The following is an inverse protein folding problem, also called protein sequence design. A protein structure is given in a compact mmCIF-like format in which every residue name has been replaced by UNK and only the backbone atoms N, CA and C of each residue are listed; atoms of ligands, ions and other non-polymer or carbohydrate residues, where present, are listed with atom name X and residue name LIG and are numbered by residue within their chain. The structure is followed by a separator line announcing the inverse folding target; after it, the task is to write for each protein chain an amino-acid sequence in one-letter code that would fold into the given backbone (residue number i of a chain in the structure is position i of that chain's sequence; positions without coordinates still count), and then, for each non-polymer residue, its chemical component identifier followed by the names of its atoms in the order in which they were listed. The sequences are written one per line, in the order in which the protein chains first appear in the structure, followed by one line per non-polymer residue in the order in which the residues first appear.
data_IF_097590351979
#
_entry.id   IF_097590351979
#
_cell.length_a   1.000
_cell.length_b   1.000
_cell.length_c   1.000
_cell.angle_alpha   90.00
_cell.angle_beta   90.00
_cell.angle_gamma   90.00
#
_symmetry.space_group_name_H-M   'P 1'
#
loop_
_entity.id
_entity.type
_entity.pdbx_description
1 polymer ?
#
# COMPACT_ATOMS: atom_id res chain seq x y z
N UNK A 1 4.78 29.16 -46.53
CA UNK A 1 5.49 29.52 -47.84
C UNK A 1 5.73 31.14 -47.45
N UNK A 2 6.84 31.98 -47.63
CA UNK A 2 6.81 33.48 -47.64
C UNK A 2 6.51 33.97 -46.63
N UNK A 3 7.58 34.44 -45.59
CA UNK A 3 8.96 34.90 -45.86
C UNK A 3 8.49 36.36 -45.51
N UNK A 4 9.52 37.21 -45.05
CA UNK A 4 9.70 38.76 -44.55
C UNK A 4 9.31 39.80 -44.12
N UNK A 5 9.34 40.76 -43.29
CA UNK A 5 10.67 41.10 -42.75
C UNK A 5 11.08 42.67 -42.49
N UNK A 6 11.64 43.23 -41.23
CA UNK A 6 12.24 44.16 -41.26
C UNK A 6 12.68 44.32 -39.94
N UNK A 7 13.84 44.77 -39.75
CA UNK A 7 14.74 45.43 -38.87
C UNK A 7 14.50 46.83 -38.96
N UNK A 8 15.37 47.38 -37.96
CA UNK A 8 16.14 48.80 -37.93
C UNK A 8 16.46 48.92 -37.13
N UNK A 9 18.08 49.33 -36.43
CA UNK A 9 18.42 49.77 -35.51
C UNK A 9 18.88 51.28 -35.73
N UNK A 10 18.54 52.14 -34.67
CA UNK A 10 19.55 53.41 -34.55
C UNK A 10 20.40 53.86 -33.09
N UNK A 11 22.21 54.01 -33.26
CA UNK A 11 22.49 54.08 -32.50
C UNK A 11 23.02 55.30 -31.85
N UNK A 12 23.90 55.67 -31.30
CA UNK A 12 24.23 56.90 -30.72
C UNK A 12 24.27 58.10 -30.21
N UNK A 13 24.03 58.72 -29.30
CA UNK A 13 25.63 59.83 -28.36
C UNK A 13 25.27 60.01 -27.23
N UNK A 14 26.59 59.93 -26.05
CA UNK A 14 26.42 60.45 -25.32
C UNK A 14 27.25 61.96 -25.84
N UNK A 15 27.04 63.52 -24.37
CA UNK A 15 28.33 63.97 -24.43
C UNK A 15 28.93 63.82 -22.84
N UNK A 16 30.01 64.11 -22.11
CA UNK A 16 30.54 64.14 -20.76
C UNK A 16 30.37 65.51 -20.45
N UNK A 17 30.56 65.51 -18.95
CA UNK A 17 31.12 66.54 -18.42
C UNK A 17 32.23 66.35 -17.29
N UNK A 18 33.14 66.63 -17.71
CA UNK A 18 34.74 66.70 -16.68
C UNK A 18 34.39 68.01 -15.88
N UNK A 19 35.05 68.08 -14.77
CA UNK A 19 35.84 69.31 -14.25
C UNK A 19 36.10 69.00 -12.93
N UNK A 20 37.68 69.45 -13.24
CA UNK A 20 38.79 68.49 -11.85
C UNK A 20 38.66 69.47 -10.07
N UNK A 21 39.42 68.31 -9.62
CA UNK A 21 40.19 69.17 -8.50
C UNK A 21 39.96 69.81 -7.28
N UNK A 22 39.90 69.12 -6.23
CA UNK A 22 41.30 69.94 -5.65
C UNK A 22 41.21 68.73 -3.98
N UNK A 23 42.87 68.53 -4.24
CA UNK A 23 43.05 67.37 -3.11
C UNK A 23 43.09 67.57 -1.83
N UNK A 24 43.00 67.29 -0.83
CA UNK A 24 43.73 67.44 0.96
C UNK A 24 43.52 65.75 1.53
N UNK A 25 44.93 65.74 1.74
CA UNK A 25 45.52 64.74 1.97
C UNK A 25 45.27 64.73 3.47
N UNK A 26 45.31 63.75 4.45
CA UNK A 26 45.68 62.77 5.46
C UNK A 26 44.93 61.78 6.29
N UNK A 27 45.31 60.72 6.58
CA UNK A 27 45.10 60.17 8.02
C UNK A 27 44.23 58.64 7.97
N UNK A 28 44.94 57.75 7.41
CA UNK A 28 44.87 56.11 7.85
C UNK A 28 44.32 55.93 9.34
N UNK A 29 43.17 55.17 9.19
CA UNK A 29 43.21 55.18 10.66
C UNK A 29 42.67 53.65 10.67
N UNK A 30 43.02 52.50 10.81
CA UNK A 30 42.56 51.26 10.75
C UNK A 30 41.57 51.32 11.61
N UNK A 31 40.43 51.34 11.40
CA UNK A 31 39.33 50.48 12.45
C UNK A 31 39.22 49.16 12.08
N UNK A 32 39.80 48.61 12.82
CA UNK A 32 39.52 47.29 12.93
C UNK A 32 37.95 46.61 13.10
N UNK A 33 36.73 47.05 12.61
CA UNK A 33 35.34 45.74 12.94
C UNK A 33 35.67 44.71 12.70
N UNK A 34 35.85 43.91 13.62
CA UNK A 34 35.61 42.62 13.89
C UNK A 34 33.81 42.58 13.37
N UNK A 35 33.55 42.08 12.54
CA UNK A 35 32.28 41.35 12.15
C UNK A 35 32.29 40.02 12.08
N UNK A 36 31.82 39.42 13.35
CA UNK A 36 31.38 38.65 13.46
C UNK A 36 30.24 37.88 12.94
N UNK A 37 30.90 37.34 11.69
CA UNK A 37 29.86 36.60 10.67
C UNK A 37 29.35 35.62 11.14
N UNK A 38 27.70 35.62 12.45
CA UNK A 38 27.65 34.17 12.85
C UNK A 38 26.72 33.59 11.97
N UNK A 39 27.33 32.94 10.95
CA UNK A 39 26.73 32.04 9.86
C UNK A 39 26.36 30.82 11.10
N UNK A 40 24.61 31.34 11.00
CA UNK A 40 23.33 30.31 11.51
C UNK A 40 23.34 29.69 10.39
N UNK A 41 23.99 27.92 10.92
CA UNK A 41 23.59 26.87 10.05
C UNK A 41 22.35 26.84 10.47
N UNK A 42 21.09 27.03 9.65
CA UNK A 42 20.09 26.68 9.38
C UNK A 42 20.06 25.01 8.76
N UNK A 43 20.46 24.43 9.81
CA UNK A 43 19.74 22.91 9.66
C UNK A 43 18.72 22.79 9.33
N UNK A 44 17.81 22.20 8.17
CA UNK A 44 16.64 21.42 8.00
C UNK A 44 16.06 20.79 9.21
N UNK A 45 15.74 21.25 10.10
CA UNK A 45 14.76 20.17 11.04
C UNK A 45 13.68 19.18 10.28
N UNK A 46 14.29 18.16 9.51
CA UNK A 46 13.86 17.14 9.02
C UNK A 46 12.59 16.51 9.86
N UNK A 47 11.57 17.52 9.69
CA UNK A 47 10.56 16.58 10.42
C UNK A 47 10.06 15.68 10.04
N UNK A 48 9.90 14.42 10.61
CA UNK A 48 9.68 12.64 9.72
C UNK A 48 7.99 12.92 10.14
N UNK A 49 7.79 13.42 8.62
CA UNK A 49 6.43 14.28 8.41
C UNK A 49 5.34 12.67 7.99
N UNK A 50 4.40 12.47 9.24
CA UNK A 50 3.67 11.47 8.88
C UNK A 50 2.52 11.27 7.97
N UNK A 51 2.64 9.86 7.13
CA UNK A 51 1.97 9.71 5.59
C UNK A 51 0.47 10.24 5.94
N UNK A 52 -0.17 10.75 4.99
CA UNK A 52 -1.32 10.94 5.26
C UNK A 52 -2.45 9.77 5.26
N UNK A 53 -3.23 9.96 6.20
CA UNK A 53 -4.06 9.51 7.01
C UNK A 53 -5.49 8.90 5.88
N UNK A 54 -6.02 7.43 5.83
CA UNK A 54 -6.84 7.58 4.93
C UNK A 54 -8.27 6.40 5.43
N UNK A 55 -9.22 7.09 5.84
CA UNK A 55 -10.29 6.44 6.12
C UNK A 55 -10.66 5.00 5.22
N UNK A 56 -9.58 4.67 4.30
CA UNK A 56 -10.44 3.89 3.16
C UNK A 56 -9.53 3.05 3.25
N UNK A 57 -8.46 2.51 3.91
CA UNK A 57 -7.26 1.82 4.59
C UNK A 57 -7.78 0.19 5.34
N UNK A 58 -7.95 -0.77 5.16
CA UNK A 58 -7.82 -1.94 5.99
C UNK A 58 -7.34 -2.96 5.84
N UNK A 59 -7.45 -3.98 6.88
CA UNK A 59 -6.38 -4.90 6.79
C UNK A 59 -6.67 -6.40 6.31
N UNK A 60 -5.79 -6.78 5.20
CA UNK A 60 -5.72 -7.87 5.04
C UNK A 60 -4.87 -8.92 5.70
N UNK A 61 -5.65 -9.71 6.69
CA UNK A 61 -4.80 -9.99 8.18
C UNK A 61 -4.59 -11.25 7.79
N UNK A 62 -2.90 -11.84 8.18
CA UNK A 62 -2.14 -12.81 7.76
C UNK A 62 -1.61 -13.65 9.38
N UNK A 63 -2.45 -13.97 10.34
CA UNK A 63 -2.16 -14.45 11.93
C UNK A 63 -1.14 -14.59 11.52
N UNK A 64 0.38 -14.75 12.41
CA UNK A 64 1.76 -14.88 12.75
C UNK A 64 1.35 -15.79 13.94
N UNK A 65 1.56 -16.86 13.82
CA UNK A 65 1.28 -18.11 15.02
C UNK A 65 3.01 -18.16 15.70
N UNK A 66 4.14 -17.71 14.64
CA UNK A 66 6.04 -18.01 14.95
C UNK A 66 6.05 -16.60 15.73
N UNK A 67 5.39 -15.83 15.90
CA UNK A 67 5.39 -14.44 16.29
C UNK A 67 4.20 -13.47 16.55
N UNK A 68 3.07 -14.39 17.71
CA UNK A 68 2.00 -13.84 18.13
C UNK A 68 2.18 -12.42 18.33
N UNK A 69 2.75 -11.64 18.82
CA UNK A 69 2.68 -10.69 19.23
C UNK A 69 2.78 -9.56 18.11
N UNK A 70 3.78 -9.82 16.86
CA UNK A 70 3.44 -8.96 15.52
C UNK A 70 1.80 -8.73 15.43
N UNK A 71 0.81 -9.41 15.83
CA UNK A 71 -0.73 -9.41 15.15
C UNK A 71 -1.19 -8.23 16.25
N UNK A 72 -0.57 -7.67 17.19
CA UNK A 72 -1.25 -7.09 18.00
C UNK A 72 -0.21 -5.29 17.69
N UNK A 73 0.21 -5.38 16.54
CA UNK A 73 0.78 -4.19 15.91
C UNK A 73 -0.31 -3.22 14.65
N UNK A 74 -1.17 -3.86 13.98
CA UNK A 74 -1.74 -3.04 13.43
C UNK A 74 -2.65 -2.17 13.75
N UNK A 75 -3.08 -2.78 15.00
CA UNK A 75 -4.58 -1.82 15.57
C UNK A 75 -4.06 -0.62 16.20
N UNK A 76 -1.97 -1.29 16.70
CA UNK A 76 -1.91 -0.09 18.07
C UNK A 76 -1.88 1.25 17.36
N UNK A 77 -1.32 2.24 18.66
CA UNK A 77 -1.64 3.32 18.80
C UNK A 77 -2.27 4.45 17.65
N UNK A 78 -1.50 5.66 16.46
CA UNK A 78 -2.21 5.96 15.25
C UNK A 78 -2.80 5.41 14.47
N UNK A 79 -3.01 4.18 14.35
CA UNK A 79 -3.34 2.90 13.34
C UNK A 79 -5.12 4.12 12.57
N UNK A 80 -4.46 4.50 11.18
CA UNK A 80 -5.97 4.70 10.55
C UNK A 80 -7.00 3.54 9.76
N UNK A 81 -6.37 2.13 10.48
CA UNK A 81 -7.11 0.90 9.99
C UNK A 81 -8.81 1.07 11.13
N UNK A 82 -9.60 1.21 9.92
CA UNK A 82 -10.57 0.80 10.29
C UNK A 82 -11.49 -0.63 10.23
N UNK A 83 -11.42 -1.25 8.37
CA UNK A 83 -11.88 -2.56 8.50
C UNK A 83 -10.42 -3.73 8.25
N UNK A 84 -10.91 -4.88 8.90
CA UNK A 84 -9.62 -6.54 8.09
C UNK A 84 -10.67 -7.12 7.93
N UNK A 85 -10.49 -8.19 7.24
CA UNK A 85 -11.05 -9.28 6.76
C UNK A 85 -9.01 -10.39 7.33
N UNK A 86 -9.88 -11.87 7.36
CA UNK A 86 -8.94 -12.93 7.64
C UNK A 86 -8.44 -14.11 7.04
N UNK A 87 -9.87 -14.00 5.36
CA UNK A 87 -9.68 -15.10 4.94
C UNK A 87 -10.78 -16.12 5.52
N UNK A 88 -11.51 -16.16 6.56
CA UNK A 88 -12.25 -16.40 7.11
C UNK A 88 -13.58 -16.19 7.24
N UNK A 89 -14.34 -16.75 7.96
CA UNK A 89 -15.82 -16.34 8.47
C UNK A 89 -16.04 -15.77 10.18
N UNK A 90 -14.84 -16.17 10.49
CA UNK A 90 -14.85 -15.53 12.56
C UNK A 90 -13.79 -14.37 12.48
N UNK A 91 -14.00 -13.99 13.28
CA UNK A 91 -12.89 -12.42 13.70
C UNK A 91 -11.70 -13.30 14.66
N UNK A 92 -10.21 -12.56 13.89
CA UNK A 92 -9.26 -12.71 14.20
C UNK A 92 -9.44 -12.67 16.16
N UNK A 93 -8.90 -13.69 16.88
CA UNK A 93 -9.23 -13.19 18.51
C UNK A 93 -7.68 -12.06 18.78
N UNK A 94 -7.00 -12.19 18.04
CA UNK A 94 -6.03 -10.70 18.24
C UNK A 94 -6.67 -9.56 18.46
N UNK A 95 -8.00 -9.18 17.82
CA UNK A 95 -8.55 -7.72 18.55
C UNK A 95 -9.94 -8.10 18.87
N UNK A 96 -9.62 -9.28 19.52
CA UNK A 96 -10.87 -9.43 20.63
C UNK A 96 -11.65 -8.35 21.54
N UNK A 97 -10.56 -7.41 21.63
CA UNK A 97 -10.89 -5.56 22.73
C UNK A 97 -11.22 -5.03 21.71
N UNK A 98 -11.82 -4.71 20.69
CA UNK A 98 -12.07 -4.00 19.62
C UNK A 98 -13.55 -4.55 19.16
N UNK A 99 -14.50 -3.69 19.25
CA UNK A 99 -15.69 -3.72 18.62
C UNK A 99 -15.95 -3.89 17.36
N UNK A 100 -16.55 -4.18 16.73
CA UNK A 100 -16.95 -4.00 15.40
C UNK A 100 -17.23 -2.79 15.07
N UNK A 101 -17.62 -1.86 15.40
CA UNK A 101 -17.65 -0.44 15.19
C UNK A 101 -16.24 0.41 15.17
N UNK A 102 -15.33 0.03 15.62
CA UNK A 102 -13.67 0.55 15.58
C UNK A 102 -12.91 0.08 14.99
N UNK A 103 -13.35 -1.51 14.65
CA UNK A 103 -12.24 -2.23 13.68
C UNK A 103 -13.36 -3.20 12.96
N UNK A 104 -14.18 -2.81 11.92
CA UNK A 104 -15.18 -3.61 11.38
C UNK A 104 -14.24 -5.18 10.66
N UNK A 105 -14.51 -6.28 11.80
CA UNK A 105 -14.53 -7.58 10.78
C UNK A 105 -15.26 -7.92 9.70
N UNK A 106 -14.87 -8.27 8.05
CA UNK A 106 -15.73 -8.38 7.41
C UNK A 106 -15.32 -10.15 7.05
N UNK A 107 -16.54 -10.85 7.17
CA UNK A 107 -16.17 -12.18 6.91
C UNK A 107 -16.04 -12.99 5.78
N UNK A 108 -15.27 -13.68 5.14
CA UNK A 108 -15.40 -14.30 3.70
C UNK A 108 -15.70 -15.31 3.83
N UNK A 109 -16.21 -15.63 2.60
CA UNK A 109 -16.69 -17.13 1.82
C UNK A 109 -16.14 -17.44 1.21
N UNK A 110 -14.58 -17.75 1.85
CA UNK A 110 -12.66 -17.76 0.53
C UNK A 110 -13.10 -18.92 -0.37
N UNK A 111 -14.11 -20.19 0.01
CA UNK A 111 -14.19 -21.00 -1.26
C UNK A 111 -15.78 -21.46 -1.00
N UNK A 112 -16.39 -22.41 -1.76
CA UNK A 112 -17.60 -22.90 -1.46
C UNK A 112 -18.02 -23.27 0.21
N UNK A 113 -19.10 -23.53 0.22
CA UNK A 113 -19.50 -23.44 2.00
C UNK A 113 -20.57 -24.17 2.07
N UNK A 114 -20.99 -25.04 3.04
CA UNK A 114 -22.78 -25.64 3.16
C UNK A 114 -22.78 -25.04 4.97
N UNK A 115 -22.02 -23.95 5.65
CA UNK A 115 -22.31 -23.54 6.57
C UNK A 115 -21.83 -21.82 7.01
N UNK A 116 -21.67 -21.33 6.24
CA UNK A 116 -20.96 -19.57 5.59
C UNK A 116 -22.30 -18.88 6.10
N UNK A 117 -23.94 -19.47 5.42
CA UNK A 117 -24.55 -18.46 6.43
C UNK A 117 -24.73 -18.73 7.74
N UNK A 118 -25.10 -19.85 8.33
CA UNK A 118 -25.21 -20.02 9.63
C UNK A 118 -24.26 -19.65 10.52
N UNK A 119 -23.01 -19.35 10.03
CA UNK A 119 -22.01 -18.95 10.66
C UNK A 119 -21.68 -17.34 11.08
N UNK A 120 -22.26 -16.48 9.54
CA UNK A 120 -22.51 -15.22 9.45
C UNK A 120 -23.73 -14.99 10.38
N UNK A 121 -25.58 -15.87 10.33
CA UNK A 121 -26.41 -15.24 11.28
C UNK A 121 -25.79 -15.22 12.73
N UNK A 122 -24.87 -16.73 13.18
CA UNK A 122 -24.71 -16.74 14.40
C UNK A 122 -23.70 -15.30 14.90
N UNK A 123 -22.68 -14.88 14.29
CA UNK A 123 -22.20 -13.63 14.41
C UNK A 123 -22.98 -12.13 14.69
N UNK A 124 -24.17 -12.29 13.60
CA UNK A 124 -25.06 -11.17 14.21
C UNK A 124 -26.23 -11.74 15.24
N UNK A 125 -26.22 -12.83 15.39
CA UNK A 125 -27.19 -12.94 16.78
C UNK A 125 -26.74 -13.07 18.02
N UNK A 126 -24.89 -13.23 17.87
CA UNK A 126 -24.09 -12.53 19.21
C UNK A 126 -23.61 -11.31 19.56
N UNK A 127 -24.38 -10.50 18.44
CA UNK A 127 -24.68 -8.92 18.91
C UNK A 127 -23.25 -8.35 17.83
N UNK A 128 -22.64 -9.22 16.77
CA UNK A 128 -21.60 -8.39 15.81
C UNK A 128 -22.39 -8.08 14.69
N UNK A 129 -22.44 -6.83 14.90
CA UNK A 129 -22.99 -5.77 13.95
C UNK A 129 -22.69 -6.15 12.16
N UNK A 130 -22.81 -7.60 11.81
CA UNK A 130 -22.11 -7.79 10.28
C UNK A 130 -22.73 -6.70 9.24
N UNK A 131 -22.18 -5.59 8.36
CA UNK A 131 -22.42 -5.30 7.74
C UNK A 131 -21.74 -5.83 6.17
N UNK A 132 -21.28 -6.14 6.36
CA UNK A 132 -20.39 -6.66 4.55
C UNK A 132 -19.78 -8.06 4.67
N UNK A 133 -19.65 -9.00 3.49
CA UNK A 133 -19.40 -10.15 3.59
C UNK A 133 -18.58 -9.93 2.34
N UNK A 134 -17.15 -10.64 1.99
CA UNK A 134 -16.49 -10.68 0.90
C UNK A 134 -16.57 -12.47 0.40
N UNK A 135 -17.02 -12.40 -1.04
CA UNK A 135 -17.26 -13.33 -1.75
C UNK A 135 -15.72 -14.56 -1.92
N UNK A 136 -15.60 -15.32 -2.92
CA UNK A 136 -14.75 -16.53 -3.27
C UNK A 136 -12.85 -15.47 -3.30
N UNK A 137 -12.36 -16.26 -2.65
CA UNK A 137 -10.92 -16.05 -3.17
C UNK A 137 -10.23 -16.73 -4.54
N UNK A 138 -10.15 -15.30 -5.03
CA UNK A 138 -8.85 -16.05 -6.44
C UNK A 138 -9.67 -17.80 -6.91
N UNK A 139 -11.35 -17.48 -7.29
CA UNK A 139 -11.58 -18.76 -7.78
C UNK A 139 -11.53 -18.94 -8.72
N UNK A 140 -10.89 -17.71 -10.05
CA UNK A 140 -10.71 -18.19 -11.23
C UNK A 140 -9.02 -18.90 -11.02
N UNK A 141 -7.88 -18.64 -9.66
CA UNK A 141 -6.70 -19.21 -9.20
C UNK A 141 -6.88 -20.41 -8.74
N UNK A 142 -5.45 -21.11 -8.58
CA UNK A 142 -5.06 -22.78 -8.32
C UNK A 142 -4.69 -22.24 -6.89
N UNK A 143 -5.14 -23.39 -6.27
CA UNK A 143 -4.98 -23.71 -4.73
C UNK A 143 -3.13 -23.87 -4.60
N UNK A 144 -3.14 -24.19 -5.46
CA UNK A 144 -1.22 -24.21 -6.10
C UNK A 144 -0.66 -22.71 -5.25
N UNK A 145 -1.24 -22.10 -5.50
CA UNK A 145 -0.93 -20.22 -5.72
C UNK A 145 -1.74 -19.39 -4.85
N UNK A 146 -2.56 -20.32 -4.06
CA UNK A 146 -3.42 -19.38 -3.06
C UNK A 146 -5.00 -19.17 -3.48
N UNK A 147 -5.56 -19.44 -4.59
CA UNK A 147 -6.40 -19.59 -5.02
C UNK A 147 -7.71 -20.25 -4.51
N UNK A 148 -9.21 -20.28 -4.82
CA UNK A 148 -10.15 -20.77 -4.43
C UNK A 148 -10.25 -22.48 -5.40
N UNK A 149 -10.13 -21.74 -6.73
CA UNK A 149 -10.21 -22.88 -7.63
C UNK A 149 -11.50 -23.60 -7.92
N UNK A 150 -12.63 -22.51 -8.05
CA UNK A 150 -14.09 -22.72 -8.72
C UNK A 150 -14.38 -22.55 -9.55
N UNK A 151 -15.15 -23.48 -10.01
CA UNK A 151 -16.32 -23.35 -11.15
C UNK A 151 -16.76 -22.51 -11.15
N UNK A 152 -17.58 -21.41 -12.22
CA UNK A 152 -18.42 -20.26 -12.01
C UNK A 152 -19.78 -20.88 -11.55
N UNK A 153 -19.96 -21.82 -12.31
CA UNK A 153 -21.35 -22.46 -12.08
C UNK A 153 -21.41 -23.44 -10.89
N UNK A 154 -20.45 -23.69 -9.87
CA UNK A 154 -20.52 -24.12 -8.76
C UNK A 154 -20.27 -22.85 -7.69
N UNK A 155 -19.77 -22.00 -8.05
CA UNK A 155 -19.94 -20.90 -7.35
C UNK A 155 -21.11 -20.18 -7.24
N UNK A 156 -21.57 -20.25 -8.66
CA UNK A 156 -23.07 -19.52 -8.19
C UNK A 156 -24.39 -20.16 -7.40
N UNK A 157 -23.98 -21.67 -7.70
CA UNK A 157 -25.00 -22.35 -7.29
C UNK A 157 -24.90 -22.06 -5.03
N UNK A 158 -23.70 -22.03 -4.84
CA UNK A 158 -23.31 -22.04 -3.47
C UNK A 158 -23.69 -20.46 -2.93
N UNK A 159 -23.34 -19.62 -3.53
CA UNK A 159 -23.54 -17.98 -3.75
C UNK A 159 -25.29 -18.07 -3.40
N UNK A 160 -26.36 -18.63 -4.54
CA UNK A 160 -27.30 -18.63 -4.11
C UNK A 160 -28.02 -19.16 -2.52
N UNK A 161 -27.36 -20.50 -2.34
CA UNK A 161 -27.51 -21.14 -0.77
C UNK A 161 -26.83 -20.52 0.38
N UNK A 162 -26.07 -19.32 0.38
CA UNK A 162 -25.11 -19.31 1.19
C UNK A 162 -25.01 -17.08 1.89
N UNK A 163 -25.18 -16.82 0.30
CA UNK A 163 -24.57 -15.22 0.38
C UNK A 163 -25.94 -14.41 -0.47
N UNK A 164 -26.98 -14.84 -0.89
CA UNK A 164 -27.85 -14.52 -1.06
C UNK A 164 -29.44 -13.84 -0.03
N UNK A 165 -29.17 -14.91 0.67
CA UNK A 165 -30.09 -15.09 2.41
C UNK A 165 -29.39 -13.97 2.90
N UNK A 166 -28.25 -13.45 3.18
CA UNK A 166 -27.59 -12.37 3.52
C UNK A 166 -28.02 -11.21 3.66
N UNK A 167 -28.38 -11.11 2.47
CA UNK A 167 -28.41 -9.57 1.79
C UNK A 167 -29.93 -9.31 2.52
N UNK A 168 -31.04 -10.24 2.74
CA UNK A 168 -32.16 -10.15 3.16
C UNK A 168 -32.08 -9.82 4.95
N UNK A 169 -31.07 -9.56 5.13
CA UNK A 169 -30.06 -9.33 6.44
C UNK A 169 -30.24 -7.48 6.16
N UNK A 170 -29.93 -7.31 5.32
CA UNK A 170 -29.05 -5.78 5.04
C UNK A 170 -27.70 -6.27 4.78
N UNK A 171 -27.05 -7.00 4.78
CA UNK A 171 -25.63 -7.80 5.04
C UNK A 171 -25.31 -7.13 3.00
N UNK A 172 -24.63 -6.25 3.01
CA UNK A 172 -23.80 -6.17 1.51
C UNK A 172 -22.49 -7.00 1.07
N UNK A 173 -23.40 -7.65 0.08
CA UNK A 173 -21.88 -8.72 -0.88
C UNK A 173 -21.07 -8.29 -1.71
N UNK A 174 -19.47 -8.39 -1.16
CA UNK A 174 -18.37 -8.77 -2.23
C UNK A 174 -18.93 -9.62 -3.34
N UNK A 175 -18.99 -9.30 -4.96
CA UNK A 175 -18.71 -9.96 -5.77
C UNK A 175 -17.38 -10.96 -5.77
N UNK A 176 -17.29 -12.17 -6.34
CA UNK A 176 -16.25 -12.78 -5.98
C UNK A 176 -15.06 -12.11 -6.38
N UNK A 177 -13.68 -12.41 -5.61
CA UNK A 177 -12.78 -11.28 -5.38
C UNK A 177 -11.57 -12.55 -6.90
N UNK A 178 -11.63 -11.60 -8.13
CA UNK A 178 -10.86 -12.44 -8.79
C UNK A 178 -9.35 -12.05 -8.97
N UNK A 179 -8.47 -13.21 -9.53
CA UNK A 179 -6.83 -12.42 -9.75
C UNK A 179 -6.97 -11.00 -10.96
N UNK A 180 -6.29 -10.15 -10.81
CA UNK A 180 -5.91 -9.23 -11.49
C UNK A 180 -5.71 -9.44 -12.96
N UNK A 181 -6.28 -9.79 -14.01
CA UNK A 181 -6.14 -10.62 -15.20
C UNK A 181 -7.37 -10.44 -15.83
N UNK A 182 -7.28 -10.91 -17.28
CA UNK A 182 -8.10 -10.87 -17.96
C UNK A 182 -8.81 -12.90 -17.69
N UNK A 183 -8.03 -13.67 -17.81
CA UNK A 183 -8.75 -14.58 -16.82
C UNK A 183 -9.75 -14.38 -15.43
N UNK A 184 -9.21 -13.41 -14.47
CA UNK A 184 -10.02 -12.92 -13.62
C UNK A 184 -11.31 -12.26 -14.20
N UNK A 185 -11.36 -11.28 -14.96
CA UNK A 185 -12.40 -11.13 -15.17
C UNK A 185 -13.59 -11.64 -16.15
N UNK A 186 -13.35 -12.49 -17.48
CA UNK A 186 -13.83 -13.54 -17.99
C UNK A 186 -14.28 -14.84 -16.56
N UNK A 187 -13.70 -14.78 -15.81
CA UNK A 187 -14.15 -15.99 -14.87
C UNK A 187 -15.39 -15.15 -14.20
N UNK A 188 -15.40 -14.05 -13.57
CA UNK A 188 -16.36 -13.18 -12.76
C UNK A 188 -17.80 -13.22 -13.94
N UNK A 189 -17.68 -12.88 -15.68
CA UNK A 189 -18.46 -12.68 -16.30
C UNK A 189 -19.38 -14.19 -16.37
N UNK A 190 -18.41 -15.23 -16.69
CA UNK A 190 -19.45 -16.23 -16.55
C UNK A 190 -19.56 -16.80 -14.75
N UNK A 191 -19.24 -16.56 -13.96
CA UNK A 191 -20.11 -16.12 -12.52
C UNK A 191 -21.57 -16.01 -12.63
N UNK A 192 -21.61 -14.46 -13.48
CA UNK A 192 -22.99 -13.95 -13.23
C UNK A 192 -23.31 -14.46 -14.44
N UNK A 193 -23.57 -14.79 -15.01
CA UNK A 193 -24.10 -15.83 -16.66
C UNK A 193 -24.33 -17.47 -15.98
N UNK A 194 -23.36 -18.05 -14.84
CA UNK A 194 -24.05 -18.68 -14.72
C UNK A 194 -25.14 -18.48 -13.36
N UNK A 195 -25.11 -17.40 -13.02
CA UNK A 195 -26.49 -16.87 -12.06
C UNK A 195 -27.31 -16.89 -13.10
N UNK A 196 -27.36 -16.03 -13.86
CA UNK A 196 -28.54 -15.93 -14.72
C UNK A 196 -29.42 -16.77 -15.17
N UNK A 197 -28.36 -18.06 -15.29
CA UNK A 197 -29.04 -18.67 -16.12
C UNK A 197 -29.51 -19.96 -14.67
N UNK A 198 -29.49 -19.83 -13.45
CA UNK A 198 -30.11 -20.54 -12.42
C UNK A 198 -31.61 -19.32 -12.15
N UNK A 199 -31.53 -18.15 -12.64
CA UNK A 199 -32.94 -17.01 -12.71
C UNK A 199 -32.43 -16.04 -11.49
N UNK A 200 -31.14 -16.01 -11.17
CA UNK A 200 -30.93 -15.03 -10.07
C UNK A 200 -29.80 -14.14 -10.98
N UNK A 201 -29.63 -12.58 -10.48
CA UNK A 201 -28.59 -11.48 -10.76
C UNK A 201 -27.50 -12.31 -9.49
N UNK A 202 -27.42 -12.78 -8.46
CA UNK A 202 -26.26 -13.13 -7.67
C UNK A 202 -25.64 -11.75 -6.99
N UNK A 203 -26.77 -10.59 -7.11
CA UNK A 203 -26.49 -9.54 -6.51
C UNK A 203 -25.29 -9.33 -5.94
N UNK A 204 -24.25 -8.51 -6.40
CA UNK A 204 -22.85 -8.03 -5.65
C UNK A 204 -23.29 -6.57 -5.21
N UNK A 205 -22.89 -6.11 -4.20
CA UNK A 205 -22.94 -4.66 -3.68
C UNK A 205 -21.66 -3.72 -4.15
N UNK A 206 -20.64 -4.48 -4.31
CA UNK A 206 -19.36 -4.18 -4.35
C UNK A 206 -18.22 -5.39 -5.46
N UNK A 207 -17.51 -4.81 -5.91
CA UNK A 207 -16.78 -5.59 -6.38
C UNK A 207 -15.25 -5.64 -5.76
N UNK A 208 -14.62 -6.38 -5.03
CA UNK A 208 -13.38 -7.04 -4.68
C UNK A 208 -12.85 -7.31 -6.28
N UNK A 209 -11.39 -6.84 -5.90
CA UNK A 209 -10.44 -6.95 -6.80
C UNK A 209 -8.53 -7.03 -6.18
N UNK A 210 -7.83 -8.13 -6.75
CA UNK A 210 -6.87 -8.34 -6.65
C UNK A 210 -5.57 -7.40 -7.44
N UNK A 211 -4.44 -7.14 -6.58
CA UNK A 211 -3.30 -6.54 -7.84
C UNK A 211 -2.24 -7.11 -7.49
N UNK A 212 -1.27 -7.88 -8.32
CA UNK A 212 0.20 -7.98 -8.21
C UNK A 212 0.85 -7.42 -9.65
N UNK A 213 1.52 -6.52 -9.95
CA UNK A 213 2.06 -6.02 -10.58
C UNK A 213 2.28 -4.38 -10.37
N UNK A 214 2.93 -3.94 -11.53
CA UNK A 214 2.94 -2.50 -11.76
C UNK A 214 2.09 -1.12 -11.59
N UNK A 215 1.83 -0.19 -11.36
CA UNK A 215 1.09 0.69 -11.09
C UNK A 215 0.18 1.22 -12.41
N UNK A 216 0.86 1.02 -13.39
CA UNK A 216 -0.13 1.26 -14.86
C UNK A 216 -0.93 0.38 -15.25
N UNK A 217 -0.24 -0.92 -14.55
CA UNK A 217 -1.54 -2.25 -14.96
C UNK A 217 -2.64 -2.28 -13.99
N UNK A 218 -1.88 -1.87 -12.62
CA UNK A 218 -3.26 -1.55 -11.44
C UNK A 218 -4.31 -0.62 -12.16
N UNK A 219 -4.09 0.80 -12.44
CA UNK A 219 -5.17 1.51 -12.84
C UNK A 219 -5.95 1.27 -14.09
N UNK A 220 -5.16 0.79 -15.08
CA UNK A 220 -5.49 -0.26 -16.46
C UNK A 220 -6.77 -0.95 -15.53
N UNK A 221 -6.37 -2.21 -14.92
CA UNK A 221 -7.57 -3.32 -14.75
C UNK A 221 -8.37 -2.53 -14.15
N UNK A 222 -8.33 -1.48 -12.66
CA UNK A 222 -9.20 -0.89 -12.16
C UNK A 222 -10.19 -0.39 -13.39
N UNK A 223 -9.96 0.58 -14.36
CA UNK A 223 -10.62 0.96 -14.99
C UNK A 223 -11.34 -0.17 -16.18
N UNK A 224 -10.55 -1.00 -16.28
CA UNK A 224 -11.78 -2.49 -17.10
C UNK A 224 -12.85 -2.76 -16.04
N UNK A 225 -12.71 -3.27 -14.99
CA UNK A 225 -13.35 -3.20 -13.70
C UNK A 225 -14.97 -2.50 -13.81
N UNK A 226 -14.23 -0.97 -13.99
CA UNK A 226 -15.22 -0.27 -13.95
C UNK A 226 -16.26 0.01 -14.97
N UNK A 227 -15.33 0.13 -16.29
CA UNK A 227 -16.52 0.11 -17.04
C UNK A 227 -17.35 -1.42 -17.24
N UNK A 228 -16.62 -2.28 -17.28
CA UNK A 228 -17.42 -3.90 -17.36
C UNK A 228 -18.62 -4.00 -16.02
N UNK A 229 -18.62 -3.07 -15.16
CA UNK A 229 -19.52 -3.08 -13.68
C UNK A 229 -19.64 -1.61 -13.06
N UNK A 230 -20.23 -0.72 -14.19
CA UNK A 230 -21.05 0.41 -14.09
C UNK A 230 -21.52 0.86 -13.08
N UNK A 231 -21.24 1.71 -11.92
CA UNK A 231 -22.23 2.16 -10.45
C UNK A 231 -22.04 1.01 -9.38
N UNK A 232 -20.72 0.31 -9.70
CA UNK A 232 -20.41 -0.17 -8.56
C UNK A 232 -19.34 0.16 -7.88
N UNK A 233 -19.06 0.33 -6.23
CA UNK A 233 -18.03 0.55 -6.05
C UNK A 233 -17.20 -0.45 -6.33
N UNK A 234 -15.72 -0.46 -5.49
CA UNK A 234 -14.07 -1.55 -5.98
C UNK A 234 -13.77 -1.51 -4.93
N UNK A 235 -13.87 -2.30 -3.97
CA UNK A 235 -12.54 -2.73 -2.85
C UNK A 235 -11.34 -3.40 -3.47
N UNK A 236 -9.99 -2.95 -3.28
CA UNK A 236 -8.77 -3.68 -3.87
C UNK A 236 -8.74 -4.05 -2.14
N UNK A 237 -9.26 -5.35 -2.11
CA UNK A 237 -8.75 -6.45 -1.13
C UNK A 237 -7.42 -6.52 -1.17
N UNK A 238 -6.69 -7.17 -2.50
CA UNK A 238 -5.10 -7.55 -2.50
C UNK A 238 -4.90 -6.09 -3.41
N UNK A 239 -3.50 -6.05 -2.40
CA UNK A 239 -2.46 -5.15 -3.90
C UNK A 239 -1.15 -5.27 -3.36
N UNK A 240 0.00 -5.43 -4.25
CA UNK A 240 0.96 -5.25 -3.74
C UNK A 240 2.21 -5.46 -5.10
N UNK A 241 3.47 -4.22 -5.28
CA UNK A 241 3.86 -5.08 -6.50
C UNK A 241 4.93 -6.11 -6.22
N UNK A 242 5.49 -7.08 -6.48
CA UNK A 242 5.26 -8.02 -6.51
C UNK A 242 6.95 -8.14 -7.09
N UNK A 243 7.86 -8.73 -5.98
CA UNK A 243 9.25 -9.58 -6.21
C UNK A 243 10.18 -8.09 -7.04
N UNK A 244 9.86 -6.81 -6.96
CA UNK A 244 10.92 -5.46 -7.00
C UNK A 244 11.53 -5.04 -6.19
N UNK A 245 12.75 -4.52 -6.70
CA UNK A 245 13.12 -3.58 -5.79
C UNK A 245 12.83 -2.56 -4.46
N UNK A 246 13.46 -2.16 -3.04
CA UNK A 246 13.02 -1.74 -2.50
C UNK A 246 12.69 -0.16 -2.41
N UNK A 247 13.12 0.80 -3.60
CA UNK A 247 12.85 1.95 -4.10
C UNK A 247 11.53 1.96 -4.99
N UNK A 248 11.22 0.75 -6.06
CA UNK A 248 10.05 0.59 -6.92
C UNK A 248 8.73 0.17 -5.75
N UNK A 249 9.29 -0.93 -5.08
CA UNK A 249 7.98 -1.61 -3.86
C UNK A 249 7.49 0.00 -2.67
N UNK A 250 8.35 1.24 -2.63
CA UNK A 250 7.82 2.24 -2.23
C UNK A 250 7.41 2.94 -2.69
N UNK A 251 8.08 3.15 -4.23
CA UNK A 251 7.41 4.37 -5.16
C UNK A 251 6.15 3.79 -5.24
N UNK A 252 5.69 2.17 -5.64
CA UNK A 252 4.61 2.24 -5.84
C UNK A 252 3.10 2.16 -4.86
N UNK A 253 3.84 1.57 -3.69
CA UNK A 253 2.99 2.12 -2.16
C UNK A 253 2.32 3.47 -2.57
N UNK A 254 3.14 4.45 -2.39
CA UNK A 254 2.60 5.74 -2.30
C UNK A 254 1.95 6.08 -3.41
N UNK A 255 2.31 5.45 -4.85
CA UNK A 255 1.80 5.82 -5.66
C UNK A 255 0.17 5.27 -5.64
N UNK A 256 -0.02 4.11 -5.58
CA UNK A 256 -1.10 3.31 -5.00
C UNK A 256 -2.05 4.24 -3.99
N UNK A 257 -1.45 4.54 -3.18
CA UNK A 257 -2.23 5.39 -2.15
C UNK A 257 -3.08 6.70 -1.80
N UNK A 258 -2.30 6.78 -3.29
CA UNK A 258 -3.13 8.70 -3.07
C UNK A 258 -3.64 8.68 -4.15
N UNK A 259 -3.52 7.63 -5.43
CA UNK A 259 -4.51 7.28 -6.08
C UNK A 259 -5.79 6.60 -5.96
N UNK A 260 -5.60 5.90 -5.18
CA UNK A 260 -7.18 5.15 -4.15
C UNK A 260 -7.67 6.06 -3.51
N UNK A 261 -7.00 6.77 -2.61
CA UNK A 261 -7.62 8.12 -1.90
C UNK A 261 -8.65 9.01 -3.00
N UNK A 262 -8.19 9.02 -3.98
CA UNK A 262 -8.23 10.59 -5.07
C UNK A 262 -9.74 9.94 -5.75
N UNK A 263 -9.85 8.52 -5.74
CA UNK A 263 -10.75 8.34 -6.97
C UNK A 263 -12.09 7.49 -5.47
N UNK A 264 -13.75 8.22 -6.28
CA UNK A 264 -14.61 8.27 -5.25
C UNK A 264 -15.35 6.51 -5.16
N UNK A 265 -14.96 6.20 -6.48
CA UNK A 265 -15.28 4.87 -6.83
C UNK A 265 -14.80 3.74 -6.09
N UNK A 266 -13.72 3.92 -5.57
CA UNK A 266 -12.90 3.27 -4.48
C UNK A 266 -13.14 3.85 -3.64
N UNK A 267 -13.75 2.39 -2.71
CA UNK A 267 -14.44 2.56 -1.08
C UNK A 267 -13.17 2.18 -0.24
N UNK A 268 -12.58 0.71 -1.10
CA UNK A 268 -11.56 0.19 0.79
C UNK A 268 -10.48 0.07 -0.06
N UNK A 269 -9.67 -0.32 0.96
CA UNK A 269 -8.65 -1.02 -0.06
C UNK A 269 -7.49 -1.51 1.16
N UNK A 270 -6.80 -3.22 0.88
CA UNK A 270 -5.65 -3.56 1.64
C UNK A 270 -4.78 -3.70 1.20
N UNK A 271 -3.69 -3.47 1.98
CA UNK A 271 -1.69 -3.84 0.93
C UNK A 271 -1.60 -4.91 1.43
N UNK A 272 -1.38 -5.94 0.94
CA UNK A 272 -1.08 -7.40 1.16
C UNK A 272 0.33 -7.34 1.39
N UNK A 273 0.89 -7.12 2.90
CA UNK A 273 1.67 -6.74 3.40
C UNK A 273 1.85 -7.35 4.88
N UNK A 274 0.77 -7.62 5.37
CA UNK A 274 1.02 -7.75 6.98
C UNK A 274 1.69 -9.25 7.18
N UNK A 275 2.69 -9.45 7.16
CA UNK A 275 3.58 -10.27 7.42
C UNK A 275 5.25 -9.77 7.48
N UNK A 276 5.79 -10.44 8.24
CA UNK A 276 7.19 -10.17 8.29
C UNK A 276 8.11 -10.61 6.60
N UNK A 277 9.09 -10.09 6.07
CA UNK A 277 9.46 -10.09 5.09
C UNK A 277 10.27 -11.98 4.66
N UNK A 278 10.45 -12.17 5.73
CA UNK A 278 11.30 -13.49 5.81
C UNK A 278 10.28 -14.78 5.61
N UNK A 279 8.99 -14.19 4.95
CA UNK A 279 7.67 -15.06 4.81
C UNK A 279 7.02 -14.79 3.81
N UNK A 280 7.31 -13.52 2.78
CA UNK A 280 6.72 -12.78 1.69
C UNK A 280 6.97 -14.09 0.87
N UNK A 281 5.89 -13.92 -0.14
CA UNK A 281 5.47 -14.61 -1.33
C UNK A 281 5.58 -14.12 -2.55
N UNK A 282 5.25 -12.19 -1.76
CA UNK A 282 5.53 -11.68 -2.99
C UNK A 282 6.62 -10.58 -2.86
N UNK A 283 8.14 -11.32 -2.31
CA UNK A 283 9.26 -10.47 -2.09
C UNK A 283 9.08 -10.14 -1.03
N UNK A 284 10.22 -9.60 -0.36
CA UNK A 284 10.63 -9.31 0.59
C UNK A 284 10.40 -8.04 0.86
N UNK A 285 10.33 -6.95 -0.09
CA UNK A 285 10.60 -5.48 -0.17
C UNK A 285 8.81 -4.76 -0.14
N UNK A 286 7.45 -6.21 -0.71
CA UNK A 286 6.69 -5.85 -0.04
C UNK A 286 5.78 -5.38 1.28
N UNK A 287 6.87 -6.23 2.62
CA UNK A 287 5.92 -6.47 3.83
C UNK A 287 6.35 -5.23 4.43
N UNK A 288 5.34 -5.34 5.40
CA UNK A 288 5.02 -4.22 6.37
C UNK A 288 5.93 -4.46 7.74
N UNK A 289 6.54 -5.44 7.74
CA UNK A 289 7.66 -6.07 8.68
C UNK A 289 8.75 -6.61 8.35
N UNK A 290 9.95 -6.38 9.01
CA UNK A 290 11.06 -6.82 8.44
C UNK A 290 10.99 -8.04 8.91
N UNK A 291 12.08 -8.73 9.09
CA UNK A 291 12.38 -9.85 9.64
C UNK A 291 12.47 -10.08 11.06
N UNK A 292 12.88 -9.16 11.45
CA UNK A 292 12.83 -9.19 12.90
C UNK A 292 11.52 -8.68 13.71
N UNK A 293 10.30 -8.30 12.94
CA UNK A 293 8.70 -7.75 13.00
C UNK A 293 9.25 -6.33 13.55
N UNK A 294 9.55 -5.40 13.40
CA UNK A 294 9.99 -3.74 12.74
C UNK A 294 9.20 -3.35 11.63
N UNK A 295 7.94 -2.79 12.17
CA UNK A 295 8.04 -1.80 10.93
C UNK A 295 8.32 -1.34 9.83
N UNK A 296 8.43 -1.84 8.87
CA UNK A 296 9.40 -1.27 7.31
C UNK A 296 8.59 0.31 7.07
N UNK A 297 9.48 1.07 6.13
CA UNK A 297 8.66 2.03 5.83
C UNK A 297 7.24 2.11 5.54
N UNK A 298 7.38 1.29 4.11
CA UNK A 298 5.91 0.98 3.96
C UNK A 298 4.57 0.34 4.80
N UNK A 299 4.90 -0.36 5.94
CA UNK A 299 4.49 -0.66 7.46
C UNK A 299 4.32 0.47 8.01
N UNK A 300 4.93 1.47 8.12
CA UNK A 300 4.80 2.39 8.73
C UNK A 300 3.88 3.13 8.28
N UNK A 301 3.89 3.60 7.18
CA UNK A 301 3.22 4.86 5.97
C UNK A 301 1.98 4.26 6.22
N UNK A 302 1.43 2.86 6.29
CA UNK A 302 0.07 2.47 5.72
C UNK A 302 -0.49 2.59 6.90
N UNK A 303 0.16 2.28 8.19
CA UNK A 303 -0.55 2.85 9.42
C UNK A 303 -0.37 4.04 10.06
N UNK A 304 -0.21 5.04 8.91
CA UNK A 304 -0.34 7.07 9.39
C UNK A 304 1.21 7.09 9.61
N UNK A 305 2.13 6.49 10.08
CA UNK A 305 3.12 6.55 10.86
C UNK A 305 4.08 7.48 9.66
N UNK A 306 5.54 7.62 10.16
CA UNK A 306 6.32 8.49 9.65
C UNK A 306 7.79 7.37 9.33
N UNK A 307 8.76 7.23 7.92
CA UNK A 307 9.42 6.11 7.77
C UNK A 307 10.25 5.89 9.10
N UNK A 308 10.43 4.80 8.69
CA UNK A 308 11.58 4.17 10.21
C UNK A 308 13.13 3.51 9.54
N UNK A 309 13.32 3.25 8.70
CA UNK A 309 14.46 2.95 7.67
C UNK A 309 14.57 1.19 7.82
N UNK A 310 13.68 0.95 8.11
CA UNK A 310 13.88 -0.65 8.57
C UNK A 310 13.84 -1.57 7.10
N UNK A 311 14.87 -1.76 6.77
CA UNK A 311 15.24 -2.92 5.24
C UNK A 311 14.74 -4.34 5.30
N UNK A 312 13.35 -4.77 4.55
CA UNK A 312 13.05 -5.70 4.69
C UNK A 312 14.57 -6.74 3.91
N UNK A 313 14.51 -8.09 4.43
CA UNK A 313 15.58 -8.97 3.99
C UNK A 313 15.02 -9.99 3.84
N UNK A 314 14.99 -11.30 2.86
CA UNK A 314 14.65 -12.82 2.81
C UNK A 314 15.10 -13.43 3.98
N UNK A 315 14.77 -14.75 4.14
CA UNK A 315 14.81 -15.72 5.56
C UNK A 315 16.07 -16.01 4.96
N UNK A 316 17.10 -15.90 5.50
CA UNK A 316 18.77 -16.21 5.27
C UNK A 316 19.38 -14.77 4.98
N UNK A 317 19.41 -13.71 5.28
CA UNK A 317 20.55 -12.52 5.56
C UNK A 317 21.09 -12.51 7.45
N UNK A 318 21.57 -13.41 7.59
CA UNK A 318 22.40 -12.91 9.01
C UNK A 318 23.08 -11.58 8.86
N UNK A 319 22.42 -10.54 9.20
CA UNK A 319 23.03 -9.31 10.22
C UNK A 319 24.39 -9.60 10.54
N UNK A 320 25.06 -9.48 9.23
CA UNK A 320 26.45 -9.11 9.94
C UNK A 320 26.71 -7.83 10.90
N UNK A 321 26.70 -7.98 12.11
CA UNK A 321 26.30 -6.71 12.98
C UNK A 321 28.31 -5.98 12.28
N UNK A 322 28.09 -4.79 11.79
CA UNK A 322 29.06 -3.48 11.78
C UNK A 322 29.74 -3.61 12.54
N UNK A 323 30.43 -4.11 13.84
CA UNK A 323 31.41 -3.97 14.57
C UNK A 323 32.37 -4.17 15.12
N UNK A 324 33.52 -4.52 13.52
CA UNK A 324 34.78 -4.36 13.66
C UNK A 324 35.39 -3.97 12.66
N UNK A 325 35.18 -2.04 12.08
CA UNK A 325 35.92 -1.27 11.57
C UNK A 325 37.36 -1.04 12.99
N UNK A 326 38.22 -1.52 12.60
CA UNK A 326 39.40 -0.87 12.92
C UNK A 326 40.85 -1.65 13.18
N UNK A 327 42.00 -1.77 12.45
CA UNK A 327 43.40 -2.24 12.72
C UNK A 327 43.32 -3.49 12.04
N UNK A 328 44.25 -3.26 10.69
CA UNK A 328 45.13 -4.18 10.57
C UNK A 328 46.07 -3.66 9.16
N UNK A 329 46.67 -1.67 9.59
CA UNK A 329 48.23 -1.45 8.79
C UNK A 329 49.28 -1.90 9.45
N UNK A 330 50.25 -2.01 8.96
CA UNK A 330 51.65 -2.10 9.43
C UNK A 330 51.26 -3.44 9.89
N UNK A 331 53.31 -3.84 9.45
CA UNK A 331 54.37 -5.42 9.91
C UNK A 331 53.86 -6.56 9.23
N UNK A 332 54.48 -7.22 8.29
CA UNK A 332 56.41 -6.57 8.12
C UNK A 332 56.59 -6.96 6.67
N UNK A 333 57.11 -6.41 6.39
CA UNK A 333 58.21 -6.48 5.12
C UNK A 333 59.64 -7.51 6.05
N UNK A 334 60.34 -8.88 5.89
CA UNK A 334 61.61 -9.14 6.10
C UNK A 334 61.76 -10.25 6.94
N UNK A 335 62.39 -11.40 5.63
CA UNK A 335 63.46 -12.61 5.99
C UNK A 335 62.54 -13.61 6.15
N UNK A 336 63.15 -14.69 5.57
CA UNK A 336 64.29 -15.52 4.59
C UNK A 336 64.02 -16.52 3.82
N UNK A 337 64.09 -16.92 2.52
CA UNK A 337 65.97 -17.19 2.02
C UNK A 337 66.05 -18.28 3.31
N UNK A 338 65.89 -19.92 2.51
CA UNK A 338 66.37 -20.70 3.01
C UNK A 338 65.95 -21.69 1.53
#
# INVERSE_FOLDING_TARGET
MVVLSSSVDFCASRPDFNFQLHAYSQRIMYLTTSFLLSAFLYFPTVTSQNFQSSSKRGLVFVPNNKHPSDNQIWDSGNSDLNWYYNYGVVASAAFSNRTQAEFEFVPMLWSTSTSFLSSVQSLISDGRNISHVLGYNEPDGESSTGGSSIAPSAAATNWISQMEPLRKLGVKTGAPAVTGSQRGLTWLEHFFDACANAGTNCTADFIPVHWYGNFEGLASYLGQVRAAYPNTSIWVTEYALNNASLPETQDFFKTSAEYFDRLDYIDRYSYFGSFRSSVSNVGPNASMLDQDGQLTDIGSWYLGGAATGHVPEASGAGRINGGWVLWASILGAWLLLL
#
